data_IF_407206747013
#
_entry.id   IF_407206747013
#
_cell.length_a   1.000
_cell.length_b   1.000
_cell.length_c   1.000
_cell.angle_alpha   90.00
_cell.angle_beta   90.00
_cell.angle_gamma   90.00
#
_symmetry.space_group_name_H-M   'P 1'
#
loop_
_entity.id
_entity.type
_entity.pdbx_description
1 polymer ?
#
# COMPACT_ATOMS: atom_id res chain seq x y z
N UNK A 1 4.24 -70.61 77.52
CA UNK A 1 5.44 -70.78 76.22
C UNK A 1 4.14 -69.40 74.97
N UNK A 2 4.79 -68.11 75.40
CA UNK A 2 4.43 -67.01 74.25
C UNK A 2 4.87 -66.89 73.31
N UNK A 3 4.36 -66.90 72.34
CA UNK A 3 5.17 -67.01 70.94
C UNK A 3 4.84 -65.11 70.38
N UNK A 4 5.96 -64.18 70.64
CA UNK A 4 5.33 -62.82 70.43
C UNK A 4 6.05 -62.67 68.70
N UNK A 5 4.64 -62.31 68.19
CA UNK A 5 4.98 -61.68 66.58
C UNK A 5 5.89 -60.42 66.63
N UNK A 6 6.52 -60.25 65.73
CA UNK A 6 7.23 -58.90 65.35
C UNK A 6 6.88 -57.74 64.13
N UNK A 7 5.92 -56.52 64.73
CA UNK A 7 5.93 -56.05 63.39
C UNK A 7 6.87 -55.61 62.38
N UNK A 8 7.31 -55.84 61.49
CA UNK A 8 8.38 -55.02 60.71
C UNK A 8 7.19 -54.23 60.03
N UNK A 9 8.51 -52.70 60.49
CA UNK A 9 7.82 -51.51 59.89
C UNK A 9 8.37 -51.68 58.56
N UNK A 10 7.42 -50.75 57.51
CA UNK A 10 8.08 -50.93 56.16
C UNK A 10 9.39 -50.10 56.13
N UNK A 11 10.09 -50.86 54.97
CA UNK A 11 11.44 -49.92 54.49
C UNK A 11 11.17 -48.80 54.03
N UNK A 12 11.78 -47.99 54.40
CA UNK A 12 12.01 -46.38 54.39
C UNK A 12 12.32 -46.59 52.84
N UNK A 13 12.83 -47.09 51.93
CA UNK A 13 12.82 -47.58 50.42
C UNK A 13 11.70 -47.05 49.66
N UNK A 14 10.77 -48.07 50.17
CA UNK A 14 9.24 -48.52 49.73
C UNK A 14 8.36 -46.88 49.26
N UNK A 15 8.44 -46.35 50.30
CA UNK A 15 8.17 -44.71 51.20
C UNK A 15 8.53 -43.84 49.86
N UNK A 16 10.22 -43.92 49.92
CA UNK A 16 10.28 -42.78 48.44
C UNK A 16 10.08 -43.54 47.42
N UNK A 17 10.22 -44.54 47.13
CA UNK A 17 9.70 -44.99 45.51
C UNK A 17 8.18 -44.47 44.97
N UNK A 18 7.39 -44.75 46.54
CA UNK A 18 5.63 -44.15 46.29
C UNK A 18 6.20 -42.86 45.97
N UNK A 19 6.43 -42.04 46.71
CA UNK A 19 7.19 -40.41 46.54
C UNK A 19 7.64 -40.01 45.07
N UNK A 20 8.41 -40.98 44.43
CA UNK A 20 9.12 -40.69 43.56
C UNK A 20 8.41 -40.57 42.10
N UNK A 21 7.42 -41.98 42.72
CA UNK A 21 5.83 -42.08 41.67
C UNK A 21 5.00 -40.96 41.28
N UNK A 22 4.83 -40.21 42.55
CA UNK A 22 3.64 -38.94 42.41
C UNK A 22 4.62 -37.74 41.96
N UNK A 23 5.95 -37.64 41.74
CA UNK A 23 6.48 -36.32 41.02
C UNK A 23 6.40 -36.76 39.72
N UNK A 24 6.67 -37.72 38.75
CA UNK A 24 6.45 -37.53 37.52
C UNK A 24 5.24 -37.59 36.57
N UNK A 25 3.96 -37.46 37.57
CA UNK A 25 2.22 -37.49 37.33
C UNK A 25 1.92 -35.70 36.97
N UNK A 26 2.96 -35.30 37.24
CA UNK A 26 3.11 -33.62 37.14
C UNK A 26 2.47 -33.26 35.33
N UNK A 27 1.42 -32.65 35.30
CA UNK A 27 1.43 -31.93 34.18
C UNK A 27 1.32 -32.54 32.45
N UNK A 28 0.52 -33.47 32.51
CA UNK A 28 0.17 -33.35 31.09
C UNK A 28 -1.27 -32.69 30.99
N UNK A 29 -0.81 -31.16 31.05
CA UNK A 29 -1.82 -29.82 30.66
C UNK A 29 -1.91 -30.57 28.60
N UNK A 30 -3.07 -31.18 28.90
CA UNK A 30 -3.56 -30.83 27.48
C UNK A 30 -3.65 -29.66 27.09
N UNK A 31 -2.98 -29.21 25.66
CA UNK A 31 -3.27 -27.71 25.61
C UNK A 31 -4.26 -27.79 24.76
N UNK A 32 -5.13 -28.04 25.14
CA UNK A 32 -6.94 -27.24 24.64
C UNK A 32 -6.27 -26.08 23.53
N UNK A 33 -6.15 -26.12 22.70
CA UNK A 33 -5.79 -25.26 21.84
C UNK A 33 -7.48 -24.80 21.40
N UNK A 34 -7.57 -23.99 22.54
CA UNK A 34 -8.72 -22.76 22.47
C UNK A 34 -8.05 -21.49 21.93
N UNK A 35 -8.60 -21.18 20.93
CA UNK A 35 -8.12 -20.27 19.72
C UNK A 35 -8.70 -18.97 21.55
N UNK A 36 -7.33 -18.74 21.89
CA UNK A 36 -7.88 -17.36 22.89
C UNK A 36 -7.42 -16.11 21.49
N UNK A 37 -8.94 -15.41 20.97
CA UNK A 37 -8.87 -14.43 20.36
C UNK A 37 -8.18 -13.42 21.23
N UNK A 38 -6.78 -13.39 20.80
CA UNK A 38 -5.98 -12.05 21.31
C UNK A 38 -6.71 -11.20 20.26
N UNK A 39 -6.71 -9.82 20.68
CA UNK A 39 -7.07 -8.67 20.12
C UNK A 39 -6.68 -8.72 18.45
N UNK A 40 -7.19 -7.77 17.49
CA UNK A 40 -7.11 -7.74 16.27
C UNK A 40 -5.08 -7.66 16.21
N UNK A 41 -5.01 -9.10 15.32
CA UNK A 41 -3.28 -9.63 15.30
C UNK A 41 -3.16 -8.74 13.78
N UNK A 42 -2.40 -8.23 14.44
CA UNK A 42 -1.69 -7.56 12.60
C UNK A 42 -0.77 -9.26 12.01
N UNK A 43 -1.45 -9.98 11.62
CA UNK A 43 -1.17 -11.39 11.27
C UNK A 43 -0.69 -11.08 9.51
N UNK A 44 0.61 -10.70 9.66
CA UNK A 44 1.05 -10.17 8.44
C UNK A 44 0.87 -11.56 7.65
N UNK A 45 -0.06 -11.34 6.18
CA UNK A 45 0.17 -12.31 5.34
C UNK A 45 1.52 -12.88 4.86
N UNK A 46 2.70 -12.08 5.24
CA UNK A 46 3.68 -12.10 4.75
C UNK A 46 4.95 -13.41 5.92
N UNK A 47 4.44 -13.51 7.50
CA UNK A 47 4.43 -14.18 8.13
C UNK A 47 4.44 -15.82 7.08
N UNK A 48 3.37 -16.37 6.55
CA UNK A 48 3.03 -17.60 6.58
C UNK A 48 3.58 -17.63 4.73
N UNK A 49 3.87 -16.38 4.39
CA UNK A 49 4.56 -16.82 2.56
C UNK A 49 6.02 -16.77 2.56
N UNK A 50 7.11 -16.36 4.37
CA UNK A 50 7.96 -16.38 4.37
C UNK A 50 8.93 -18.14 4.37
N UNK A 51 8.21 -18.84 4.56
CA UNK A 51 8.69 -20.08 4.47
C UNK A 51 8.89 -21.03 3.47
N UNK A 52 8.06 -20.71 2.03
CA UNK A 52 9.06 -21.42 0.81
C UNK A 52 9.66 -20.28 -0.35
N UNK A 53 10.80 -20.64 -0.13
CA UNK A 53 11.43 -19.85 -1.31
C UNK A 53 10.71 -20.13 -2.27
N UNK A 54 10.36 -18.70 -2.92
CA UNK A 54 9.45 -19.26 -4.72
C UNK A 54 10.95 -19.30 -5.54
N UNK A 55 10.89 -20.64 -5.90
CA UNK A 55 11.34 -21.29 -7.09
C UNK A 55 11.48 -20.78 -8.55
N UNK A 56 10.28 -19.85 -9.34
CA UNK A 56 9.46 -19.88 -10.25
C UNK A 56 10.33 -18.34 -11.09
N UNK A 57 9.49 -18.07 -12.09
CA UNK A 57 10.08 -17.21 -12.90
C UNK A 57 9.57 -15.93 -11.87
N UNK A 58 10.23 -14.59 -11.57
CA UNK A 58 10.54 -13.47 -11.03
C UNK A 58 10.03 -12.55 -11.80
N UNK A 59 8.69 -12.01 -12.07
CA UNK A 59 8.57 -10.91 -12.82
C UNK A 59 8.85 -9.79 -11.74
N UNK A 60 9.30 -8.52 -13.29
CA UNK A 60 9.68 -7.50 -12.62
C UNK A 60 8.06 -6.49 -12.11
N UNK A 61 7.69 -5.77 -10.85
CA UNK A 61 6.23 -5.55 -10.93
C UNK A 61 6.36 -4.04 -10.86
N UNK A 62 5.42 -2.93 -11.88
CA UNK A 62 5.34 -2.04 -11.86
C UNK A 62 3.49 -1.55 -11.29
N UNK A 63 4.01 -0.66 -9.89
CA UNK A 63 2.57 -0.27 -9.35
C UNK A 63 2.57 1.52 -9.48
N UNK A 64 1.98 1.91 -10.85
CA UNK A 64 1.67 2.91 -10.95
C UNK A 64 0.91 3.63 -9.68
N UNK A 65 1.22 4.79 -9.37
CA UNK A 65 0.36 5.86 -8.36
C UNK A 65 -0.92 5.40 -8.56
N UNK A 66 -1.77 5.29 -7.19
CA UNK A 66 -3.08 4.81 -7.26
C UNK A 66 -4.07 5.88 -7.72
N UNK A 67 -4.90 5.79 -8.26
CA UNK A 67 -6.19 6.81 -8.29
C UNK A 67 -6.55 7.05 -7.70
N UNK A 68 -6.56 9.03 -6.77
CA UNK A 68 -7.16 8.81 -5.24
C UNK A 68 -8.84 8.38 -5.53
N UNK A 69 -9.18 8.11 -6.21
CA UNK A 69 -10.88 8.27 -6.36
C UNK A 69 -11.49 9.13 -6.43
N UNK A 70 -10.63 10.58 -6.62
CA UNK A 70 -12.11 11.63 -6.56
C UNK A 70 -12.44 12.32 -7.90
N UNK A 71 -13.89 12.68 -7.55
CA UNK A 71 -14.82 12.81 -8.95
C UNK A 71 -14.60 14.65 -8.99
N UNK A 72 -14.92 14.50 -10.49
CA UNK A 72 -14.62 16.58 -11.04
C UNK A 72 -15.38 17.41 -10.01
N UNK A 73 -16.35 16.96 -9.09
CA UNK A 73 -17.10 18.01 -8.78
C UNK A 73 -16.89 17.52 -7.05
N UNK A 74 -16.73 19.38 -7.05
CA UNK A 74 -16.18 19.79 -5.28
C UNK A 74 -17.14 19.38 -4.84
N UNK A 75 -18.27 19.71 -5.02
CA UNK A 75 -19.71 19.39 -4.43
C UNK A 75 -19.61 18.11 -3.84
N UNK A 76 -19.31 17.41 -4.30
CA UNK A 76 -19.62 15.89 -3.94
C UNK A 76 -18.46 15.26 -2.63
N UNK A 77 -17.62 16.36 -3.16
CA UNK A 77 -16.25 16.08 -1.91
C UNK A 77 -16.67 16.47 -0.72
N UNK A 78 -17.74 17.50 0.21
CA UNK A 78 -18.46 17.99 0.92
C UNK A 78 -19.83 16.80 1.49
N UNK A 79 -20.31 16.14 0.38
CA UNK A 79 -21.50 15.66 0.82
C UNK A 79 -20.65 14.06 1.04
N UNK A 80 -19.56 13.51 0.62
CA UNK A 80 -19.30 12.33 1.00
C UNK A 80 -18.27 12.77 1.99
N UNK A 81 -17.77 13.79 2.56
CA UNK A 81 -16.76 13.66 3.64
C UNK A 81 -15.56 13.73 3.03
N UNK A 82 -15.23 13.49 1.66
CA UNK A 82 -14.02 13.40 0.74
C UNK A 82 -12.95 14.62 1.35
N UNK A 83 -11.82 14.55 1.82
CA UNK A 83 -10.88 15.56 1.78
C UNK A 83 -9.69 15.27 0.48
N UNK A 84 -9.72 16.30 -0.68
CA UNK A 84 -9.64 15.60 -1.60
C UNK A 84 -7.45 15.56 -1.20
N UNK A 85 -7.06 16.08 -0.40
CA UNK A 85 -5.52 16.59 -0.45
C UNK A 85 -4.89 15.22 0.62
N UNK A 86 -5.34 15.06 1.14
CA UNK A 86 -5.63 13.66 2.19
C UNK A 86 -5.41 12.15 0.76
N UNK A 87 -6.53 12.15 0.01
CA UNK A 87 -6.68 11.10 -1.23
C UNK A 87 -5.76 11.26 -2.02
N UNK A 88 -5.04 12.41 -2.54
CA UNK A 88 -4.16 12.50 -3.60
C UNK A 88 -2.76 12.36 -2.84
N UNK A 89 -2.30 12.40 -1.57
CA UNK A 89 -1.20 12.27 -0.56
C UNK A 89 -1.78 10.51 -0.41
N UNK A 90 -3.01 10.21 0.18
CA UNK A 90 -2.84 8.37 0.18
C UNK A 90 -2.27 7.87 -0.86
N UNK A 91 -3.03 8.00 -2.47
CA UNK A 91 -2.70 7.80 -3.56
C UNK A 91 -1.16 7.05 -3.91
N UNK A 92 -0.24 8.08 -2.82
CA UNK A 92 1.43 7.66 -3.31
C UNK A 92 1.27 6.62 -2.15
N UNK A 93 1.43 7.07 -1.08
CA UNK A 93 1.28 6.43 0.24
C UNK A 93 0.68 4.50 0.13
N UNK A 94 -0.42 4.50 -0.66
CA UNK A 94 -0.71 3.43 -0.61
C UNK A 94 -0.05 2.29 -1.87
N UNK A 95 0.59 3.15 -2.80
CA UNK A 95 1.29 2.71 -3.96
C UNK A 95 2.13 1.68 -3.31
N UNK A 96 2.83 2.57 -2.61
CA UNK A 96 4.40 2.47 -1.60
C UNK A 96 4.15 1.00 -0.94
N UNK A 97 3.52 1.41 0.20
CA UNK A 97 3.05 0.28 1.13
C UNK A 97 2.37 -1.03 -0.08
N UNK A 98 1.81 -0.73 -1.04
CA UNK A 98 1.43 -2.46 -1.75
C UNK A 98 3.17 -2.54 -2.13
N UNK A 99 3.85 -1.82 -2.77
CA UNK A 99 5.17 -2.28 -3.28
C UNK A 99 5.98 -2.80 -2.00
N UNK A 100 5.88 -2.16 -0.90
CA UNK A 100 6.81 -2.63 -0.10
C UNK A 100 6.29 -4.41 0.74
N UNK A 101 4.80 -4.61 0.77
CA UNK A 101 4.58 -6.23 1.09
C UNK A 101 4.73 -6.99 0.03
N UNK A 102 4.59 -6.30 -1.57
CA UNK A 102 5.12 -7.59 -2.38
C UNK A 102 6.47 -7.87 -2.27
N UNK A 103 7.84 -6.84 -2.08
CA UNK A 103 9.15 -6.79 -2.00
C UNK A 103 9.33 -7.80 -1.05
N UNK A 104 8.72 -7.62 0.18
CA UNK A 104 8.76 -8.56 1.47
C UNK A 104 8.71 -9.81 1.06
N UNK A 105 7.17 -10.48 0.33
CA UNK A 105 7.10 -11.59 0.18
C UNK A 105 8.31 -12.29 -0.61
N UNK A 106 9.09 -11.70 -1.71
CA UNK A 106 10.74 -12.15 -1.90
C UNK A 106 10.19 -13.20 -3.30
N UNK A 107 8.97 -12.77 -3.59
CA UNK A 107 8.43 -13.98 -4.83
C UNK A 107 8.25 -12.95 -6.51
N UNK A 108 8.56 -12.12 -6.34
CA UNK A 108 8.60 -11.43 -7.12
C UNK A 108 9.88 -10.41 -7.96
N UNK A 109 10.76 -10.45 -9.01
CA UNK A 109 11.84 -9.58 -9.26
C UNK A 109 11.70 -7.81 -8.74
N UNK A 110 12.19 -7.12 -9.31
CA UNK A 110 12.06 -5.53 -8.87
C UNK A 110 10.58 -5.07 -8.59
N UNK A 111 10.32 -4.68 -7.50
CA UNK A 111 8.72 -3.67 -7.62
C UNK A 111 8.92 -2.48 -7.36
N UNK A 112 8.56 -2.10 -8.17
CA UNK A 112 8.52 -0.45 -8.22
C UNK A 112 7.33 0.45 -8.34
N UNK A 113 7.09 1.74 -7.33
CA UNK A 113 6.25 2.69 -7.79
C UNK A 113 6.37 3.31 -9.05
N UNK A 114 5.56 3.91 -10.21
CA UNK A 114 5.95 4.61 -10.91
C UNK A 114 5.36 5.45 -11.28
N UNK A 115 4.98 6.77 -11.89
CA UNK A 115 4.16 8.20 -11.99
C UNK A 115 3.26 7.57 -13.10
N UNK A 116 3.06 6.86 -13.60
CA UNK A 116 1.98 5.87 -14.26
C UNK A 116 2.36 4.65 -15.02
N UNK A 117 1.66 4.35 -15.71
CA UNK A 117 1.55 2.68 -16.06
C UNK A 117 2.88 2.77 -17.64
N UNK A 118 2.93 3.82 -17.91
CA UNK A 118 3.87 3.60 -18.98
C UNK A 118 5.35 3.38 -18.89
N UNK A 119 5.55 3.04 -17.27
CA UNK A 119 6.83 2.57 -17.09
C UNK A 119 6.75 0.58 -17.69
N UNK A 120 8.25 0.16 -17.87
CA UNK A 120 8.21 -0.88 -18.23
C UNK A 120 8.68 -1.92 -17.37
N UNK A 121 7.64 -2.71 -17.49
CA UNK A 121 7.71 -4.23 -16.36
C UNK A 121 6.77 -4.78 -16.71
N UNK A 122 6.67 -6.27 -16.45
CA UNK A 122 6.15 -7.43 -16.95
C UNK A 122 5.03 -7.53 -16.04
N UNK A 123 4.53 -6.95 -14.92
CA UNK A 123 3.17 -7.63 -14.08
C UNK A 123 3.14 -5.85 -13.91
N UNK A 124 1.66 -5.53 -13.91
CA UNK A 124 1.03 -3.60 -13.38
C UNK A 124 0.07 -4.21 -12.11
N UNK A 125 0.34 -3.76 -11.15
CA UNK A 125 -0.88 -3.93 -10.31
C UNK A 125 -1.32 -1.94 -10.11
N UNK A 126 -3.05 -2.09 -10.70
CA UNK A 126 -3.63 -0.14 -10.78
C UNK A 126 -4.59 -0.81 -9.31
N UNK A 127 -4.01 0.69 -8.91
CA UNK A 127 -5.18 0.91 -7.73
C UNK A 127 -6.03 1.97 -7.90
N UNK A 128 -7.32 2.11 -7.31
CA UNK A 128 -8.44 2.92 -7.18
C UNK A 128 -8.42 3.40 -5.71
N UNK A 129 -8.67 4.25 -5.08
CA UNK A 129 -9.54 4.26 -3.67
C UNK A 129 -10.56 4.50 -3.97
N UNK A 130 -11.23 3.73 -2.61
CA UNK A 130 -12.75 3.70 -3.21
C UNK A 130 -13.01 4.73 -1.80
N UNK A 131 -12.70 3.92 -0.96
CA UNK A 131 -13.12 4.63 0.74
C UNK A 131 -11.65 5.03 1.45
N UNK A 132 -11.70 6.03 2.06
CA UNK A 132 -10.51 5.95 3.33
C UNK A 132 -10.74 6.64 4.86
N UNK A 133 -11.31 6.02 5.85
CA UNK A 133 -11.80 7.16 7.02
C UNK A 133 -11.46 6.97 8.06
N UNK A 134 -10.19 6.53 8.11
CA UNK A 134 -9.53 6.20 9.68
C UNK A 134 -9.90 4.78 9.91
N UNK A 135 -11.10 4.23 9.61
CA UNK A 135 -11.66 2.95 10.29
C UNK A 135 -11.69 1.92 8.96
N UNK A 136 -12.00 2.28 8.50
CA UNK A 136 -12.58 1.42 7.01
C UNK A 136 -11.48 2.08 5.64
N UNK A 137 -10.93 1.16 5.01
CA UNK A 137 -9.99 1.10 3.95
C UNK A 137 -10.82 0.15 2.68
N UNK A 138 -11.17 1.14 1.50
CA UNK A 138 -11.67 0.43 0.58
C UNK A 138 -11.13 0.97 -1.02
N UNK A 139 -10.08 -0.07 -1.87
CA UNK A 139 -9.25 0.27 -2.79
C UNK A 139 -10.12 -0.83 -3.84
N UNK A 140 -10.21 -0.42 -5.21
CA UNK A 140 -10.05 -1.80 -6.41
C UNK A 140 -8.77 -1.83 -6.74
N UNK A 141 -8.32 -2.75 -6.86
CA UNK A 141 -6.73 -3.68 -7.68
C UNK A 141 -7.28 -4.56 -9.22
N UNK A 142 -6.43 -3.73 -9.42
CA UNK A 142 -6.37 -4.24 -11.43
C UNK A 142 -5.12 -5.15 -11.64
N UNK A 143 -4.81 -6.33 -11.76
CA UNK A 143 -3.43 -6.84 -11.90
C UNK A 143 -3.85 -7.52 -13.70
N UNK A 144 -2.59 -6.07 -14.28
CA UNK A 144 -2.69 -7.04 -15.51
C UNK A 144 -0.91 -7.21 -16.16
N UNK A 145 -0.85 -8.15 -16.86
CA UNK A 145 0.37 -8.55 -17.26
C UNK A 145 0.79 -7.80 -18.42
N UNK A 146 2.60 -8.03 -19.12
CA UNK A 146 2.55 -7.31 -20.47
C UNK A 146 1.95 -7.69 -21.36
N UNK A 147 1.59 -8.90 -21.84
CA UNK A 147 0.53 -9.49 -22.64
C UNK A 147 -1.19 -8.64 -22.62
N UNK A 148 -1.10 -8.27 -21.54
CA UNK A 148 -2.66 -7.61 -21.49
C UNK A 148 -3.79 -8.74 -20.83
N UNK A 149 -3.02 -9.83 -20.34
CA UNK A 149 -4.24 -10.45 -19.87
C UNK A 149 -4.20 -10.27 -18.17
N UNK A 150 -5.58 -9.99 -17.48
CA UNK A 150 -6.34 -9.76 -16.33
C UNK A 150 -5.67 -10.86 -15.72
N UNK A 151 -5.02 -10.31 -14.23
CA UNK A 151 -4.86 -11.91 -13.13
C UNK A 151 -5.75 -11.73 -12.05
N UNK A 152 -6.08 -10.32 -12.23
CA UNK A 152 -7.03 -9.87 -10.97
C UNK A 152 -7.86 -8.84 -11.34
N UNK A 153 -8.72 -8.79 -10.58
CA UNK A 153 -9.45 -7.45 -10.57
C UNK A 153 -10.78 -7.70 -9.31
N UNK A 154 -10.34 -7.02 -8.74
CA UNK A 154 -10.60 -7.30 -7.03
C UNK A 154 -10.99 -5.99 -6.15
N UNK A 155 -12.11 -5.98 -5.40
CA UNK A 155 -11.84 -4.45 -4.29
C UNK A 155 -11.27 -5.07 -2.88
N UNK A 156 -10.52 -4.79 -2.23
CA UNK A 156 -9.37 -4.55 -1.43
C UNK A 156 -10.88 -3.87 0.00
N UNK A 157 -10.99 -4.86 0.60
CA UNK A 157 -11.76 -4.39 1.84
C UNK A 157 -11.36 -4.38 3.17
N UNK A 158 -11.41 -3.61 3.62
CA UNK A 158 -10.66 -3.62 5.46
C UNK A 158 -11.09 -2.96 6.14
N UNK A 159 -11.19 -3.26 7.38
CA UNK A 159 -11.54 -1.87 8.39
C UNK A 159 -11.14 -3.01 9.75
N UNK A 160 -10.69 -1.48 9.87
CA UNK A 160 -9.60 -1.65 11.69
C UNK A 160 -10.42 -2.25 12.79
N UNK A 161 -9.61 -3.64 13.53
CA UNK A 161 -9.90 -3.64 14.47
C UNK A 161 -10.23 -3.14 15.49
N UNK A 162 -12.14 -3.28 16.30
CA UNK A 162 -12.33 -2.54 17.35
C UNK A 162 -10.95 -2.57 18.46
N UNK A 163 -10.81 -1.50 19.29
CA UNK A 163 -9.55 -1.26 20.07
C UNK A 163 -8.22 -1.36 19.32
N UNK A 164 -8.21 -1.36 18.37
CA UNK A 164 -6.87 -0.87 17.34
C UNK A 164 -6.12 0.17 18.24
N UNK A 165 -6.47 1.47 18.09
CA UNK A 165 -6.02 2.45 18.24
C UNK A 165 -6.03 2.73 19.98
N UNK A 166 -6.54 1.64 20.91
CA UNK A 166 -6.48 1.55 22.14
C UNK A 166 -5.68 0.88 23.13
N UNK A 167 -4.81 0.42 21.80
CA UNK A 167 -3.79 -0.79 22.27
C UNK A 167 -2.28 -0.75 22.21
N UNK A 168 -1.50 -0.34 23.40
CA UNK A 168 -0.33 0.40 23.08
C UNK A 168 0.64 -0.39 22.40
N UNK A 169 0.54 -1.26 21.98
CA UNK A 169 1.19 -2.41 21.24
C UNK A 169 1.01 -1.90 19.76
N UNK A 170 0.22 -1.31 19.52
CA UNK A 170 -0.14 -0.78 17.85
C UNK A 170 0.33 0.73 17.91
N UNK A 171 1.17 1.25 19.04
CA UNK A 171 1.62 2.38 18.57
C UNK A 171 2.95 2.70 18.00
N UNK A 172 2.09 3.71 16.85
CA UNK A 172 3.21 3.79 15.54
C UNK A 172 2.98 2.77 14.55
N UNK A 173 1.81 2.02 14.51
CA UNK A 173 1.27 1.13 13.72
C UNK A 173 0.62 1.70 12.63
N UNK A 174 0.53 1.47 11.36
CA UNK A 174 -0.29 1.65 10.49
C UNK A 174 -1.26 0.87 10.65
N UNK A 175 -2.66 1.47 10.49
CA UNK A 175 -3.87 0.47 10.66
C UNK A 175 -4.40 -0.41 9.83
N UNK A 176 -3.93 0.31 8.45
CA UNK A 176 -4.20 -0.36 7.06
C UNK A 176 -3.18 -1.13 6.64
N UNK A 177 -1.99 -1.41 7.38
CA UNK A 177 -1.31 -2.65 6.58
C UNK A 177 -1.88 -3.65 6.25
N UNK A 178 -2.44 -4.43 7.25
CA UNK A 178 -2.90 -5.74 6.50
C UNK A 178 -4.07 -5.56 5.63
N UNK A 179 -4.75 -4.62 4.92
CA UNK A 179 -5.41 -4.03 3.58
C UNK A 179 -4.04 -4.80 2.50
N UNK A 180 -2.72 -3.94 2.45
CA UNK A 180 -1.60 -4.22 1.66
C UNK A 180 -1.34 -5.68 1.90
N UNK A 181 -1.12 -6.23 3.03
CA UNK A 181 -1.16 -7.53 2.96
C UNK A 181 -1.90 -8.07 2.48
N UNK A 182 -3.16 -8.06 2.71
CA UNK A 182 -4.05 -8.90 1.87
C UNK A 182 -4.05 -8.73 0.09
N UNK A 183 -3.79 -7.53 -0.01
CA UNK A 183 -3.35 -7.42 -1.66
C UNK A 183 -2.63 -8.25 -2.46
N UNK A 184 -1.35 -7.53 -1.42
CA UNK A 184 -0.43 -8.65 -2.32
C UNK A 184 -0.60 -10.03 -1.73
N UNK A 185 -0.95 -10.54 -1.01
CA UNK A 185 -1.46 -12.26 -1.16
C UNK A 185 -2.30 -12.04 -1.95
N UNK A 186 -3.54 -11.48 -2.42
CA UNK A 186 -4.35 -11.89 -3.73
C UNK A 186 -3.75 -12.18 -4.95
N UNK A 187 -2.38 -11.14 -5.17
CA UNK A 187 -1.42 -11.00 -6.02
C UNK A 187 -0.70 -12.42 -6.44
N UNK A 188 0.02 -12.85 -4.66
CA UNK A 188 0.46 -13.50 -4.77
C UNK A 188 -0.49 -15.18 -5.65
N UNK A 189 -1.49 -15.19 -4.96
CA UNK A 189 -2.19 -16.49 -5.31
C UNK A 189 -2.88 -16.20 -6.79
N UNK A 190 -2.29 -15.08 -7.43
CA UNK A 190 -2.83 -14.95 -9.22
C UNK A 190 -1.36 -15.37 -9.43
N UNK A 191 -0.67 -15.11 -9.19
CA UNK A 191 0.77 -15.43 -9.66
C UNK A 191 1.16 -17.26 -9.67
N UNK A 192 1.03 -17.62 -8.40
CA UNK A 192 0.54 -18.95 -8.28
C UNK A 192 -0.43 -19.93 -9.28
N UNK A 193 -1.05 -19.35 -10.13
CA UNK A 193 -1.87 -19.86 -10.83
C UNK A 193 -1.43 -19.99 -12.04
N UNK A 194 0.05 -18.92 -12.38
CA UNK A 194 -0.14 -18.98 -13.48
C UNK A 194 0.83 -20.03 -13.94
N UNK A 195 1.56 -20.73 -15.27
CA UNK A 195 2.19 -21.67 -15.96
C UNK A 195 3.55 -20.77 -16.12
N UNK A 196 4.67 -21.63 -15.31
CA UNK A 196 6.26 -21.25 -15.39
C UNK A 196 6.31 -21.12 -17.16
N UNK A 197 6.10 -21.42 -18.07
CA UNK A 197 6.48 -21.17 -19.31
C UNK A 197 6.12 -19.58 -20.06
N UNK A 198 4.54 -19.44 -19.45
CA UNK A 198 3.85 -18.52 -19.57
C UNK A 198 4.55 -17.01 -19.23
N UNK A 199 5.03 -17.25 -17.72
CA UNK A 199 5.90 -16.43 -17.00
C UNK A 199 6.95 -16.01 -17.79
N UNK A 200 7.77 -17.06 -18.45
CA UNK A 200 8.82 -16.78 -18.98
C UNK A 200 8.51 -15.77 -20.30
N UNK A 201 7.91 -15.98 -20.80
CA UNK A 201 7.22 -15.00 -22.29
C UNK A 201 6.89 -13.81 -21.56
N UNK A 202 6.31 -13.49 -20.63
CA UNK A 202 6.10 -12.27 -20.29
C UNK A 202 7.10 -10.67 -20.42
N UNK A 203 8.27 -11.55 -19.70
CA UNK A 203 9.17 -11.01 -19.78
C UNK A 203 10.38 -10.71 -21.48
N UNK A 204 9.75 -10.86 -22.74
CA UNK A 204 10.12 -11.18 -23.80
C UNK A 204 9.13 -10.40 -24.15
N UNK A 205 8.13 -10.77 -23.99
CA UNK A 205 6.96 -9.54 -24.70
C UNK A 205 6.89 -8.21 -23.91
N UNK A 206 7.45 -8.05 -22.55
CA UNK A 206 7.88 -6.72 -21.96
C UNK A 206 8.56 -5.69 -22.92
N UNK A 207 9.53 -6.77 -22.98
CA UNK A 207 10.95 -6.39 -23.44
C UNK A 207 10.75 -5.81 -25.55
N UNK A 208 9.93 -6.49 -25.80
CA UNK A 208 9.59 -6.49 -27.82
C UNK A 208 8.40 -5.03 -27.40
N UNK A 209 7.47 -5.02 -26.67
CA UNK A 209 6.56 -4.00 -26.37
C UNK A 209 7.41 -2.84 -26.01
N UNK A 210 8.29 -2.87 -25.04
CA UNK A 210 9.39 -1.73 -24.73
C UNK A 210 9.67 -1.05 -26.26
N UNK A 211 10.84 -2.05 -26.80
CA UNK A 211 11.62 -1.66 -28.33
C UNK A 211 10.08 -0.91 -29.11
N UNK A 212 8.96 -1.73 -29.92
CA UNK A 212 8.22 -1.61 -30.30
C UNK A 212 7.55 0.04 -30.18
N UNK A 213 7.63 0.72 -29.17
CA UNK A 213 7.82 2.07 -28.62
C UNK A 213 8.51 2.95 -28.93
N UNK A 214 9.90 2.20 -29.14
CA UNK A 214 10.71 3.36 -29.82
C UNK A 214 11.02 3.14 -31.64
N UNK A 215 10.27 1.88 -32.11
CA UNK A 215 10.33 1.34 -33.39
C UNK A 215 9.82 0.64 -33.74
N UNK A 216 8.57 0.78 -33.92
CA UNK A 216 7.33 0.34 -34.16
C UNK A 216 7.09 -1.23 -35.60
N UNK A 217 7.88 -0.66 -36.25
CA UNK A 217 8.19 -1.41 -37.76
C UNK A 217 9.40 -2.41 -37.65
N UNK A 218 10.23 -2.33 -36.49
CA UNK A 218 10.95 -3.12 -36.49
C UNK A 218 10.78 -4.60 -35.54
N UNK A 219 9.76 -3.95 -34.59
CA UNK A 219 9.72 -5.35 -33.51
C UNK A 219 8.02 -5.55 -33.23
N UNK A 220 6.93 -5.02 -33.95
CA UNK A 220 6.06 -5.28 -33.65
C UNK A 220 5.91 -6.99 -34.33
N UNK A 221 6.69 -7.38 -35.72
CA UNK A 221 6.46 -8.45 -36.36
C UNK A 221 6.82 -9.63 -35.19
N UNK A 222 7.53 -9.28 -34.19
CA UNK A 222 7.95 -10.56 -33.15
C UNK A 222 6.35 -10.50 -32.24
N UNK A 223 5.52 -9.86 -32.26
CA UNK A 223 4.31 -9.89 -31.58
C UNK A 223 3.15 -9.89 -32.45
N UNK A 224 2.03 -11.17 -32.16
CA UNK A 224 0.78 -11.10 -32.08
C UNK A 224 -0.24 -10.34 -31.80
N UNK A 225 -0.68 -9.43 -32.27
CA UNK A 225 -1.47 -8.34 -31.77
C UNK A 225 -3.01 -8.54 -32.22
N UNK A 226 -3.44 -9.69 -32.91
CA UNK A 226 -4.80 -9.78 -33.55
C UNK A 226 -5.85 -10.46 -32.58
N UNK A 227 -5.07 -10.64 -31.42
CA UNK A 227 -6.01 -11.67 -30.22
C UNK A 227 -6.20 -10.18 -29.26
N UNK A 228 -6.99 -10.91 -28.18
CA UNK A 228 -7.36 -9.97 -26.90
C UNK A 228 -6.02 -9.76 -25.94
N UNK A 229 -5.49 -10.91 -26.13
CA UNK A 229 -3.24 -10.87 -25.47
C UNK A 229 -2.35 -10.88 -26.50
N UNK A 230 -1.41 -9.99 -26.27
CA UNK A 230 -0.78 -10.12 -27.23
C UNK A 230 0.26 -11.36 -26.72
N UNK A 231 0.69 -12.24 -28.03
CA UNK A 231 1.49 -13.24 -28.16
C UNK A 231 2.79 -13.27 -28.94
N UNK A 232 3.76 -14.10 -28.11
CA UNK A 232 5.28 -13.75 -28.36
C UNK A 232 5.43 -14.40 -29.69
N UNK A 233 5.65 -14.49 -31.25
CA UNK A 233 5.80 -15.06 -32.50
C UNK A 233 6.98 -15.55 -32.52
N UNK A 234 8.73 -14.70 -32.05
CA UNK A 234 9.77 -14.55 -32.23
C UNK A 234 10.49 -13.70 -31.23
N UNK A 235 11.52 -14.04 -30.65
CA UNK A 235 12.23 -13.01 -31.03
C UNK A 235 13.52 -12.63 -31.65
N UNK A 236 14.29 -11.43 -31.63
CA UNK A 236 14.93 -10.77 -32.15
C UNK A 236 16.65 -11.66 -32.48
N UNK A 237 17.51 -11.83 -32.91
CA UNK A 237 18.72 -12.73 -32.45
C UNK A 237 19.00 -11.52 -31.32
N UNK A 238 19.47 -12.32 -30.40
CA UNK A 238 20.80 -11.69 -29.15
C UNK A 238 22.00 -10.54 -29.80
N UNK A 239 22.33 -10.84 -30.90
CA UNK A 239 23.22 -9.69 -31.77
C UNK A 239 22.51 -8.87 -32.60
N UNK A 240 21.27 -8.88 -32.44
CA UNK A 240 20.54 -7.49 -32.89
C UNK A 240 20.85 -6.12 -32.68
N UNK A 241 21.76 -5.16 -33.36
CA UNK A 241 22.04 -4.19 -32.93
C UNK A 241 21.20 -2.90 -32.43
N UNK A 242 19.71 -3.05 -33.19
CA UNK A 242 18.85 -2.46 -32.64
C UNK A 242 18.04 -2.88 -31.50
N UNK A 243 17.77 -4.06 -31.45
CA UNK A 243 17.78 -4.86 -30.05
C UNK A 243 18.61 -4.77 -29.12
N UNK A 244 19.75 -4.62 -29.04
CA UNK A 244 20.79 -4.22 -27.60
C UNK A 244 20.73 -3.08 -27.35
N UNK A 245 20.36 -1.89 -28.35
CA UNK A 245 20.48 -0.72 -27.83
C UNK A 245 19.29 -0.41 -27.41
N UNK A 246 17.53 -1.11 -27.65
CA UNK A 246 16.98 -0.80 -27.19
C UNK A 246 16.93 -1.51 -25.66
N UNK A 247 17.25 -2.31 -25.83
CA UNK A 247 17.68 -3.11 -24.14
C UNK A 247 18.45 -2.21 -23.29
N UNK A 248 19.05 -1.54 -23.92
CA UNK A 248 20.60 -0.64 -23.37
C UNK A 248 19.52 0.58 -22.65
N UNK A 249 18.54 1.29 -23.48
CA UNK A 249 17.89 2.36 -23.09
C UNK A 249 16.73 1.82 -22.18
N UNK A 250 16.11 0.46 -21.84
CA UNK A 250 15.12 0.11 -21.09
C UNK A 250 15.89 -0.36 -19.62
N UNK A 251 17.14 -0.50 -19.70
CA UNK A 251 17.96 -0.44 -18.56
C UNK A 251 17.95 1.10 -18.27
N UNK A 252 18.35 1.77 -18.58
CA UNK A 252 18.24 3.13 -18.34
C UNK A 252 16.98 3.65 -17.51
N UNK A 253 15.61 3.32 -18.44
CA UNK A 253 14.79 3.79 -17.86
C UNK A 253 14.48 3.66 -16.34
N UNK A 254 14.83 2.15 -16.21
CA UNK A 254 14.69 1.19 -15.07
C UNK A 254 15.23 1.88 -14.01
N UNK A 255 16.40 2.46 -14.40
CA UNK A 255 17.48 3.14 -13.31
C UNK A 255 16.97 4.36 -12.98
N UNK A 256 16.40 4.91 -13.65
CA UNK A 256 15.24 6.23 -13.37
C UNK A 256 14.48 5.86 -12.67
N UNK A 257 13.48 5.06 -13.02
CA UNK A 257 12.58 4.39 -11.70
C UNK A 257 12.96 4.20 -10.30
N UNK A 258 14.26 3.45 -10.48
CA UNK A 258 14.88 2.60 -9.19
C UNK A 258 15.17 4.13 -8.26
N UNK A 259 15.61 4.91 -9.03
CA UNK A 259 15.54 6.44 -8.40
C UNK A 259 15.01 6.79 -7.47
N UNK A 260 13.26 6.90 -8.37
CA UNK A 260 12.46 7.32 -7.80
C UNK A 260 11.69 6.86 -6.53
N UNK A 261 12.46 5.40 -5.79
CA UNK A 261 11.73 4.81 -4.75
C UNK A 261 12.17 5.14 -3.65
N UNK A 262 13.33 6.35 -3.92
CA UNK A 262 14.06 7.02 -2.65
C UNK A 262 12.84 7.85 -2.26
N UNK A 263 12.27 8.80 -3.40
CA UNK A 263 11.69 9.83 -3.29
C UNK A 263 10.08 9.74 -2.68
N UNK A 264 9.43 8.08 -3.18
CA UNK A 264 8.64 7.72 -2.16
C UNK A 264 8.54 6.88 -1.18
N UNK A 265 9.53 6.62 -0.72
CA UNK A 265 9.86 6.02 0.45
C UNK A 265 10.09 7.38 1.68
N UNK A 266 10.49 8.47 1.06
CA UNK A 266 10.65 9.81 2.17
C UNK A 266 9.60 10.16 2.41
N UNK A 267 8.81 10.06 1.26
CA UNK A 267 7.16 10.57 1.18
C UNK A 267 6.56 9.98 2.02
N UNK A 268 6.57 9.20 2.06
CA UNK A 268 5.64 8.00 2.94
C UNK A 268 6.27 8.49 4.45
N UNK A 269 7.02 7.93 4.49
CA UNK A 269 7.94 8.42 6.02
C UNK A 269 7.27 9.58 6.41
N UNK A 270 7.30 10.81 5.63
CA UNK A 270 7.25 12.56 6.03
C UNK A 270 5.70 12.10 6.39
N UNK A 271 4.85 11.20 5.57
CA UNK A 271 3.12 11.34 6.19
C UNK A 271 3.16 10.67 7.04
N UNK A 272 3.66 9.28 7.84
CA UNK A 272 3.65 9.11 9.19
C UNK A 272 3.24 9.34 10.21
N UNK A 273 3.52 10.40 10.80
CA UNK A 273 3.18 10.94 12.12
C UNK A 273 1.77 11.50 12.13
N UNK A 274 1.92 11.98 11.20
CA UNK A 274 0.09 13.16 10.61
C UNK A 274 -0.80 12.62 10.08
N UNK A 275 -0.49 11.23 9.15
CA UNK A 275 -1.48 10.36 8.96
C UNK A 275 -1.96 9.09 9.64
N UNK A 276 -0.89 8.62 10.69
CA UNK A 276 -1.39 7.99 11.90
C UNK A 276 -2.23 8.92 12.93
N UNK A 277 -1.97 10.06 13.24
CA UNK A 277 -2.45 11.17 14.27
C UNK A 277 -4.08 11.13 13.56
N UNK A 278 -4.29 11.36 12.04
CA UNK A 278 -5.55 11.93 11.67
C UNK A 278 -6.03 10.19 11.62
N UNK A 279 -5.73 8.95 10.93
CA UNK A 279 -6.67 7.76 11.21
C UNK A 279 -7.12 7.53 12.82
N UNK A 280 -6.64 7.72 13.82
CA UNK A 280 -6.96 7.80 14.82
C UNK A 280 -8.22 8.58 15.31
N UNK A 281 -7.96 9.89 15.01
CA UNK A 281 -8.83 11.31 14.47
C UNK A 281 -10.24 10.81 14.42
N UNK A 282 -9.97 10.07 13.18
CA UNK A 282 -11.30 9.86 11.97
C UNK A 282 -12.12 8.56 12.68
N UNK A 283 -11.20 7.89 13.06
CA UNK A 283 -11.81 6.50 13.46
C UNK A 283 -12.54 6.60 14.20
N UNK A 284 -12.38 7.59 15.71
CA UNK A 284 -12.69 8.13 17.04
C UNK A 284 -14.09 8.75 16.87
N UNK A 285 -14.00 9.74 15.53
CA UNK A 285 -15.30 10.34 15.19
C UNK A 285 -16.24 9.23 14.47
N UNK A 286 -15.84 8.34 13.35
CA UNK A 286 -16.78 7.49 12.92
C UNK A 286 -17.27 6.50 13.98
N UNK A 287 -17.01 6.06 15.28
CA UNK A 287 -17.05 5.82 16.33
C UNK A 287 -18.29 6.24 16.80
N UNK A 288 -18.20 7.75 17.01
CA UNK A 288 -18.95 8.44 17.60
C UNK A 288 -20.45 8.72 16.83
N UNK A 289 -20.32 8.80 15.60
CA UNK A 289 -21.16 8.64 14.54
C UNK A 289 -22.05 7.32 14.46
N UNK A 290 -21.56 6.25 15.03
CA UNK A 290 -22.16 4.77 14.77
C UNK A 290 -23.13 5.05 15.72
N UNK A 291 -22.30 5.36 17.25
CA UNK A 291 -23.41 5.37 18.71
C UNK A 291 -24.39 6.33 18.16
N UNK A 292 -24.01 7.81 18.03
CA UNK A 292 -25.24 8.41 17.20
C UNK A 292 -26.73 8.02 16.73
N UNK A 293 -25.97 7.82 15.96
CA UNK A 293 -27.31 6.81 14.89
C UNK A 293 -28.38 6.11 15.62
N UNK A 294 -27.11 5.06 16.68
CA UNK A 294 -28.27 3.91 17.29
C UNK A 294 -28.65 4.54 18.03
N UNK A 295 -28.91 5.56 18.99
CA UNK A 295 -29.04 5.97 20.05
C UNK A 295 -30.38 7.02 19.52
N UNK A 296 -31.03 7.01 18.27
CA UNK A 296 -32.01 7.78 17.63
C UNK A 296 -32.03 9.37 18.36
N UNK A 297 -30.94 10.02 18.47
CA UNK A 297 -30.59 11.04 18.49
C UNK A 297 -30.65 11.96 17.22
N UNK A 298 -30.19 11.19 15.93
CA UNK A 298 -30.16 12.18 14.81
C UNK A 298 -31.59 12.45 14.31
N UNK A 299 -33.28 11.84 14.96
CA UNK A 299 -34.10 12.76 14.69
C UNK A 299 -34.39 13.90 15.03
N UNK A 300 -33.89 14.76 16.11
CA UNK A 300 -34.27 15.78 16.66
C UNK A 300 -32.97 16.99 16.05
N UNK A 301 -32.02 16.76 15.01
CA UNK A 301 -30.77 17.52 14.67
C UNK A 301 -30.82 17.44 13.12
N UNK A 302 -31.03 18.03 12.44
CA UNK A 302 -31.62 18.35 11.37
C UNK A 302 -29.90 18.96 11.15
N UNK A 303 -28.57 18.39 9.85
CA UNK A 303 -27.57 19.24 9.61
C UNK A 303 -26.71 19.27 9.99
N UNK A 304 -25.59 19.20 9.10
CA UNK A 304 -23.99 18.93 9.90
C UNK A 304 -23.79 19.75 11.04
N UNK A 305 -24.28 20.71 11.06
CA UNK A 305 -23.28 21.83 12.28
C UNK A 305 -23.73 21.53 13.49
N UNK A 306 -24.07 20.49 13.86
CA UNK A 306 -24.31 19.64 15.67
C UNK A 306 -23.28 18.68 15.91
N UNK A 307 -22.20 18.23 14.95
CA UNK A 307 -21.55 17.26 15.44
C UNK A 307 -20.35 18.05 15.89
N UNK A 308 -20.01 19.34 15.83
CA UNK A 308 -18.16 20.19 16.49
C UNK A 308 -19.50 20.69 17.97
N UNK A 309 -20.88 20.73 18.27
CA UNK A 309 -21.20 20.84 19.40
C UNK A 309 -21.84 19.84 20.73
N UNK A 310 -21.83 18.33 19.78
CA UNK A 310 -21.88 17.54 20.91
C UNK A 310 -20.79 17.34 21.50
N UNK A 311 -19.97 17.40 20.50
CA UNK A 311 -18.22 16.85 21.33
C UNK A 311 -17.90 17.97 22.41
N UNK A 312 -18.66 19.31 22.04
CA UNK A 312 -17.98 20.52 22.91
C UNK A 312 -19.00 20.19 24.03
N UNK A 313 -20.11 19.26 24.32
CA UNK A 313 -20.98 19.15 25.29
C UNK A 313 -20.31 17.81 26.25
N UNK A 314 -19.74 16.94 25.32
CA UNK A 314 -19.13 15.87 26.00
C UNK A 314 -17.90 16.28 26.68
N UNK A 315 -17.03 17.21 26.24
CA UNK A 315 -15.43 17.27 26.59
C UNK A 315 -15.61 18.68 27.81
N UNK A 316 -16.51 19.44 27.94
CA UNK A 316 -16.67 20.87 28.72
C UNK A 316 -18.08 20.47 30.05
N UNK A 317 -16.83 20.36 31.35
CA UNK A 317 -17.47 20.93 32.56
C UNK A 317 -16.92 22.42 32.26
N UNK A 318 -18.01 23.32 31.75
CA UNK A 318 -17.97 24.49 31.68
C UNK A 318 -17.03 25.14 30.62
N UNK A 319 -17.45 25.84 29.38
CA UNK A 319 -17.55 27.08 28.78
C UNK A 319 -18.53 27.26 27.92
N UNK A 320 -19.47 28.38 28.96
CA UNK A 320 -20.29 28.96 27.77
C UNK A 320 -19.48 30.05 27.05
N UNK A 321 -18.54 30.04 26.25
CA UNK A 321 -18.46 31.19 25.67
C UNK A 321 -19.02 31.12 23.78
N UNK A 322 -19.43 31.54 23.69
CA UNK A 322 -20.35 32.15 22.28
C UNK A 322 -19.36 32.65 21.17
N UNK A 323 -18.25 32.81 21.56
CA UNK A 323 -16.90 32.98 20.27
C UNK A 323 -16.53 31.31 19.96
N UNK A 324 -17.03 30.41 20.59
CA UNK A 324 -16.16 29.00 20.14
C UNK A 324 -17.11 28.74 19.19
N UNK A 325 -18.32 28.85 19.24
CA UNK A 325 -19.67 28.38 18.46
C UNK A 325 -19.23 29.30 17.38
N UNK A 326 -18.57 30.45 17.06
CA UNK A 326 -18.83 31.40 15.50
C UNK A 326 -17.50 30.70 15.15
N UNK A 327 -16.26 30.32 15.86
CA UNK A 327 -15.11 30.39 15.20
C UNK A 327 -14.93 29.21 14.61
N UNK A 328 -15.67 28.09 15.09
CA UNK A 328 -15.89 26.37 14.19
C UNK A 328 -17.38 27.36 13.04
N UNK A 329 -17.98 27.59 13.18
CA UNK A 329 -18.70 28.00 11.35
C UNK A 329 -18.14 28.60 10.69
N UNK A 330 -16.73 29.36 11.01
CA UNK A 330 -15.98 30.02 10.21
C UNK A 330 -14.93 28.97 9.64
N UNK A 331 -14.49 28.03 9.99
CA UNK A 331 -13.41 26.95 10.02
C UNK A 331 -14.53 25.97 9.21
N UNK A 332 -15.91 25.81 9.30
CA UNK A 332 -16.79 24.69 8.61
C UNK A 332 -17.57 25.11 7.38
N UNK A 333 -17.07 26.33 6.88
CA UNK A 333 -16.90 27.41 5.72
C UNK A 333 -16.21 27.22 4.68
N UNK A 334 -15.07 26.48 5.03
CA UNK A 334 -14.12 25.63 3.88
C UNK A 334 -14.02 24.43 3.79
N UNK A 335 -14.17 23.85 2.79
CA UNK A 335 -13.70 22.06 2.73
C UNK A 335 -14.69 21.27 3.53
N UNK A 336 -15.20 20.54 3.82
CA UNK A 336 -16.26 19.54 4.09
C UNK A 336 -15.33 18.27 4.57
N UNK A 337 -13.97 18.20 4.44
CA UNK A 337 -13.20 17.28 4.92
C UNK A 337 -12.47 17.63 6.33
N UNK A 338 -12.44 18.99 6.37
CA UNK A 338 -11.65 19.03 7.53
C UNK A 338 -11.99 19.57 8.84
N UNK A 339 -13.28 19.61 9.03
CA UNK A 339 -14.09 19.93 10.26
C UNK A 339 -14.38 18.26 11.10
N UNK A 340 -13.79 17.59 10.64
CA UNK A 340 -13.59 16.39 10.99
C UNK A 340 -12.27 15.51 12.13
N UNK A 341 -11.38 16.60 12.19
CA UNK A 341 -10.37 16.47 12.19
C UNK A 341 -9.88 16.25 13.97
N UNK A 342 -11.15 17.96 14.19
CA UNK A 342 -10.87 18.45 15.91
C UNK A 342 -11.16 17.28 16.90
N UNK A 343 -12.05 16.52 16.80
CA UNK A 343 -12.27 15.64 18.05
C UNK A 343 -11.46 14.63 18.52
N UNK A 344 -11.09 13.95 17.66
CA UNK A 344 -9.67 13.32 18.33
C UNK A 344 -8.55 14.05 18.87
N UNK A 345 -8.03 15.04 18.57
CA UNK A 345 -6.90 15.63 18.89
C UNK A 345 -6.79 16.16 19.92
N UNK A 346 -5.48 16.51 21.03
CA UNK A 346 -5.27 17.12 22.60
C UNK A 346 -5.77 18.42 22.62
N UNK A 347 -5.63 18.78 21.20
CA UNK A 347 -5.63 20.26 21.32
C UNK A 347 -5.65 21.03 19.91
N UNK A 348 -6.41 21.84 19.52
CA UNK A 348 -6.96 22.60 18.58
C UNK A 348 -5.58 23.05 17.81
N UNK A 349 -4.33 23.05 17.97
CA UNK A 349 -3.32 23.59 17.48
C UNK A 349 -2.75 22.38 16.64
N UNK A 350 -2.68 21.04 17.97
CA UNK A 350 -2.28 19.35 17.23
C UNK A 350 -2.82 19.24 15.77
N UNK A 351 -4.01 18.94 16.02
CA UNK A 351 -5.47 19.49 14.52
C UNK A 351 -4.90 20.09 13.60
N UNK A 352 -4.58 21.72 13.81
CA UNK A 352 -4.35 22.30 12.70
C UNK A 352 -2.98 21.98 12.32
N UNK A 353 -1.63 21.28 13.07
CA UNK A 353 -0.37 21.29 12.86
C UNK A 353 -0.54 19.75 12.01
N UNK A 354 -1.30 19.17 11.89
CA UNK A 354 -1.38 17.59 10.94
C UNK A 354 -2.03 17.78 10.00
N UNK A 355 -3.38 18.89 9.77
CA UNK A 355 -3.98 18.89 9.16
C UNK A 355 -2.93 19.77 7.65
N UNK A 356 -2.78 20.86 8.61
CA UNK A 356 -1.69 21.55 7.42
C UNK A 356 -0.28 20.39 6.70
N UNK A 357 0.12 20.25 7.19
CA UNK A 357 1.43 19.11 7.08
C UNK A 357 0.79 18.06 5.74
N UNK A 358 -0.39 17.11 6.01
CA UNK A 358 -1.12 16.68 5.32
C UNK A 358 -1.73 17.01 3.83
N UNK A 359 -2.31 18.72 4.21
CA UNK A 359 -2.52 19.43 2.82
C UNK A 359 -1.53 19.80 2.23
N UNK A 360 -0.36 20.18 2.58
CA UNK A 360 0.87 20.36 2.01
C UNK A 360 1.36 18.94 1.17
N UNK A 361 1.28 18.11 1.60
CA UNK A 361 1.52 17.22 0.94
C UNK A 361 1.06 16.65 0.13
N UNK A 362 -0.21 16.48 0.26
CA UNK A 362 -1.21 16.26 -1.13
C UNK A 362 -1.87 17.82 -1.75
N UNK A 363 -1.40 18.79 -1.51
CA UNK A 363 -1.37 19.76 -2.96
C UNK A 363 -1.40 19.24 -4.11
N UNK A 364 -0.88 18.12 -4.83
CA UNK A 364 -0.40 17.75 -6.06
C UNK A 364 -0.69 15.76 -5.56
N UNK A 365 -1.06 15.17 -6.59
CA UNK A 365 -0.85 13.75 -6.52
C UNK A 365 0.45 13.15 -7.05
N UNK A 366 0.63 14.32 -7.71
CA UNK A 366 2.35 14.07 -8.07
C UNK A 366 3.43 14.56 -7.44
N UNK A 367 4.64 13.85 -7.51
CA UNK A 367 5.35 14.43 -5.62
C UNK A 367 6.39 15.35 -6.71
N UNK A 368 6.46 16.58 -6.04
CA UNK A 368 7.93 17.34 -6.69
C UNK A 368 8.76 17.03 -6.05
N UNK A 369 9.85 17.03 -7.24
CA UNK A 369 11.57 16.74 -7.17
C UNK A 369 11.81 17.86 -7.49
N UNK A 370 13.20 17.67 -6.88
CA UNK A 370 14.30 18.75 -6.99
C UNK A 370 14.93 18.05 -8.75
N UNK A 371 15.21 19.35 -9.03
CA UNK A 371 15.77 19.61 -10.75
C UNK A 371 16.77 18.63 -10.66
N UNK A 372 17.25 17.60 -11.73
CA UNK A 372 18.32 16.85 -12.00
C UNK A 372 18.97 16.92 -13.31
N UNK A 373 20.37 16.90 -13.52
CA UNK A 373 21.02 16.53 -14.97
C UNK A 373 20.71 15.14 -14.78
N UNK A 374 20.41 14.66 -15.85
CA UNK A 374 20.86 12.90 -16.81
C UNK A 374 21.38 12.87 -17.63
N UNK A 375 22.66 12.46 -17.67
CA UNK A 375 23.18 11.68 -18.46
C UNK A 375 23.14 10.48 -19.71
N UNK A 376 23.50 10.46 -21.13
CA UNK A 376 23.38 9.38 -21.46
C UNK A 376 24.04 9.65 -22.76
N UNK A 377 25.71 8.45 -22.64
CA UNK A 377 26.03 8.34 -23.64
C UNK A 377 27.24 10.03 -23.30
N UNK A 378 27.18 10.72 -24.00
CA UNK A 378 27.95 12.37 -25.04
C UNK A 378 27.02 13.14 -24.14
N UNK A 379 25.87 13.06 -24.05
CA UNK A 379 24.76 14.21 -24.41
C UNK A 379 23.69 13.61 -22.51
N UNK A 380 23.50 15.18 -22.45
CA UNK A 380 22.89 15.14 -21.03
C UNK A 380 21.71 16.11 -21.15
N UNK A 381 20.50 15.95 -20.11
CA UNK A 381 19.35 16.86 -20.27
C UNK A 381 18.65 17.11 -18.54
N UNK A 382 18.73 18.57 -18.59
CA UNK A 382 17.90 18.33 -16.59
C UNK A 382 16.78 18.62 -17.20
N UNK A 383 15.87 18.09 -16.03
CA UNK A 383 14.39 17.37 -15.86
C UNK A 383 14.04 18.09 -14.70
N UNK A 384 12.91 19.04 -14.59
CA UNK A 384 12.43 19.69 -14.08
C UNK A 384 10.85 19.20 -13.65
N UNK A 385 10.15 19.97 -12.79
CA UNK A 385 9.06 19.54 -12.60
C UNK A 385 9.50 18.36 -11.59
N UNK A 386 7.13 18.08 -11.29
CA UNK A 386 7.30 16.76 -10.73
C UNK A 386 7.80 15.42 -11.13
N UNK A 387 7.93 14.41 -10.22
CA UNK A 387 8.25 13.52 -10.70
C UNK A 387 7.62 13.02 -12.07
N UNK A 388 6.61 13.24 -12.65
CA UNK A 388 5.52 12.54 -13.88
C UNK A 388 6.17 13.10 -15.04
N UNK A 389 6.32 14.44 -14.56
CA UNK A 389 6.98 15.32 -15.90
C UNK A 389 8.48 14.93 -15.54
N UNK A 390 9.47 14.76 -15.19
CA UNK A 390 10.66 14.70 -15.12
C UNK A 390 10.57 12.75 -15.83
N UNK A 391 9.90 11.93 -15.55
CA UNK A 391 9.84 10.37 -16.18
C UNK A 391 9.81 11.00 -17.64
N UNK A 392 8.79 12.08 -17.94
CA UNK A 392 8.12 12.04 -19.44
C UNK A 392 8.97 12.69 -20.28
N UNK A 393 10.19 13.83 -19.82
CA UNK A 393 11.08 14.70 -20.34
C UNK A 393 12.66 13.33 -20.47
N UNK A 394 12.46 12.60 -19.34
CA UNK A 394 13.27 11.57 -19.58
C UNK A 394 13.21 10.24 -20.75
N UNK A 395 12.00 10.01 -21.23
CA UNK A 395 11.59 9.06 -22.19
C UNK A 395 11.85 9.37 -22.99
N UNK A 396 11.12 10.81 -23.16
CA UNK A 396 10.94 11.74 -24.45
C UNK A 396 13.08 12.20 -24.86
N UNK A 397 13.83 12.24 -24.19
CA UNK A 397 15.34 12.44 -24.36
C UNK A 397 16.10 11.06 -24.40
N UNK A 398 15.40 9.70 -23.80
CA UNK A 398 15.95 8.62 -24.60
C UNK A 398 15.19 8.24 -26.20
N UNK A 399 14.10 8.59 -25.81
CA UNK A 399 13.51 8.54 -27.26
C UNK A 399 14.35 9.56 -29.02
N UNK A 400 14.69 10.40 -28.52
CA UNK A 400 15.78 11.30 -29.49
C UNK A 400 16.84 10.51 -29.83
N UNK A 401 17.51 10.04 -28.35
CA UNK A 401 18.50 9.94 -28.31
C UNK A 401 18.85 8.12 -29.13
N UNK A 402 17.70 7.41 -29.18
CA UNK A 402 17.55 6.33 -30.01
C UNK A 402 17.52 6.52 -31.48
N UNK A 403 16.60 7.41 -32.14
CA UNK A 403 16.63 8.18 -33.03
C UNK A 403 18.08 8.86 -33.43
N UNK A 404 18.70 9.43 -33.16
CA UNK A 404 19.57 9.99 -33.77
C UNK A 404 21.10 8.89 -33.62
N UNK A 405 21.21 7.55 -32.70
CA UNK A 405 21.48 6.58 -33.31
C UNK A 405 21.06 5.53 -34.28
N UNK A 406 19.81 5.69 -34.91
CA UNK A 406 19.43 4.60 -35.70
C UNK A 406 19.25 5.19 -36.96
N UNK A 407 19.84 6.44 -37.47
CA UNK A 407 20.45 7.22 -38.64
C UNK A 407 22.04 7.24 -38.91
N UNK A 408 22.50 6.21 -39.46
CA UNK A 408 23.48 6.18 -39.95
C UNK A 408 24.28 7.27 -40.50
N UNK A 409 25.01 8.30 -40.20
CA UNK A 409 25.61 8.90 -41.11
C UNK A 409 26.05 8.46 -42.28
N UNK A 410 25.24 8.21 -43.31
CA UNK A 410 25.66 7.23 -44.47
C UNK A 410 25.70 8.28 -46.02
N UNK A 411 26.25 9.32 -45.63
CA UNK A 411 27.23 10.07 -46.78
C UNK A 411 27.32 9.60 -47.88
N UNK A 412 26.10 9.01 -49.15
CA UNK A 412 26.27 8.36 -50.03
C UNK A 412 26.80 9.25 -50.94
#
# INVERSE_FOLDING_TARGET
MLKTESFRAPSRFLIYLIILTHVLTGCATTSSSGNLKTGPQLASAQEQNKEIPYQGVKLDVIIPVFSPGLSDSAAEYEEEGIWPELRRAEANRFAYKLKTALDESGKFGAVRVAPNSTASGDLFAVGEIIESNGQELEFSLNVVDASGKQWLNDTIEYEVGEGFYKNPRNDGKDPYDPAFDKAAQAIIEALLKQQQSELAQLQNINDLRFAASFNEQAFMEYLDTSGQQIKLVSMPSDADPMFQRVKSIQVREQLFVDNLQQNYSAFSQQMDDSYLAWQEASATEMQLRKEAKTKSIWKMIGGAVLIGAAVAAATSGSSNDPRFARDLATVAGGVGGAVLISSGFKSREEAKFHQEALNELGESVNLEMAPQVMTYEEESVELTGDIDEQFRQWRDFLNRMYQLEATPDVQL
#
